data_IF_577404368368
#
_entry.id   IF_577404368368
#
_cell.length_a   1.000
_cell.length_b   1.000
_cell.length_c   1.000
_cell.angle_alpha   90.00
_cell.angle_beta   90.00
_cell.angle_gamma   90.00
#
_symmetry.space_group_name_H-M   'P 1'
#
loop_
_entity.id
_entity.type
_entity.pdbx_description
1 polymer ?
#
# COMPACT_ATOMS: atom_id res chain seq x y z
N UNK A 1 22.65 26.36 -12.50
CA UNK A 1 22.29 24.92 -12.76
C UNK A 1 21.02 25.01 -11.82
N UNK A 2 19.92 25.28 -11.81
CA UNK A 2 19.02 24.89 -10.67
C UNK A 2 18.88 23.18 -10.40
N UNK A 3 19.30 22.71 -9.40
CA UNK A 3 18.28 21.60 -8.82
C UNK A 3 17.42 21.14 -8.43
N UNK A 4 16.20 20.94 -9.62
CA UNK A 4 15.40 20.69 -9.00
C UNK A 4 14.91 19.83 -8.23
N UNK A 5 15.06 19.67 -6.64
CA UNK A 5 15.01 18.42 -5.60
C UNK A 5 13.41 17.72 -6.32
N UNK A 6 13.35 16.80 -6.64
CA UNK A 6 12.51 15.92 -7.01
C UNK A 6 11.72 15.52 -5.55
N UNK A 7 10.98 16.37 -5.36
CA UNK A 7 9.50 16.69 -4.11
C UNK A 7 9.25 14.88 -4.28
N UNK A 8 10.13 13.92 -3.40
CA UNK A 8 9.38 12.88 -3.51
C UNK A 8 7.80 12.93 -2.92
N UNK A 9 7.31 12.51 -4.26
CA UNK A 9 5.70 12.62 -3.87
C UNK A 9 5.35 11.10 -2.72
N UNK A 10 5.28 11.48 -1.13
CA UNK A 10 4.83 10.56 -0.52
C UNK A 10 3.34 10.06 -1.31
N UNK A 11 3.19 8.73 -1.87
CA UNK A 11 1.87 8.43 -2.03
C UNK A 11 1.59 7.50 -0.39
N UNK A 12 0.97 8.28 -0.38
CA UNK A 12 -0.13 7.36 0.72
C UNK A 12 -0.64 6.35 0.51
N UNK A 13 -0.72 5.58 1.05
CA UNK A 13 -1.01 3.76 1.17
C UNK A 13 -2.55 4.14 1.38
N UNK A 14 -3.51 3.91 0.55
CA UNK A 14 -4.81 3.10 0.18
C UNK A 14 -5.78 2.28 0.56
N UNK A 15 -7.01 2.14 0.90
CA UNK A 15 -7.14 0.98 1.47
C UNK A 15 -7.21 0.18 -0.06
N UNK A 16 -7.33 1.03 -1.29
CA UNK A 16 -7.31 0.54 -2.99
C UNK A 16 -6.34 0.35 -3.42
N UNK A 17 -4.75 0.72 -2.68
CA UNK A 17 -4.07 0.15 -3.16
C UNK A 17 -3.57 -1.76 -3.32
N UNK A 18 -3.14 -1.88 -4.28
CA UNK A 18 -2.86 -3.08 -4.93
C UNK A 18 -1.86 -3.99 -3.93
N UNK A 19 -1.58 -5.21 -3.84
CA UNK A 19 -0.77 -5.73 -3.07
C UNK A 19 0.22 -5.73 -4.15
N UNK A 20 0.58 -5.86 -5.30
CA UNK A 20 1.36 -5.89 -6.38
C UNK A 20 2.45 -4.87 -6.13
N UNK A 21 1.82 -3.66 -5.93
CA UNK A 21 2.46 -2.53 -5.58
C UNK A 21 2.77 -2.28 -4.34
N UNK A 22 2.37 -2.82 -3.16
CA UNK A 22 3.53 -3.23 -2.22
C UNK A 22 4.73 -3.92 -2.04
N UNK A 23 4.08 -5.22 -2.41
CA UNK A 23 5.54 -5.84 -2.82
C UNK A 23 6.43 -5.35 -3.40
N UNK A 24 6.21 -4.72 -4.52
CA UNK A 24 7.39 -4.07 -5.61
C UNK A 24 8.16 -2.34 -4.60
N UNK A 25 6.96 -2.12 -3.94
CA UNK A 25 7.60 -0.79 -3.10
C UNK A 25 8.46 -1.39 -1.62
N UNK A 26 7.93 -2.44 -1.38
CA UNK A 26 8.76 -2.96 -0.14
C UNK A 26 9.95 -4.43 -0.17
N UNK A 27 9.92 -4.90 -1.50
CA UNK A 27 10.61 -6.04 -1.85
C UNK A 27 10.44 -7.26 -1.45
N UNK A 28 8.84 -7.34 -0.79
CA UNK A 28 8.22 -8.62 -0.31
C UNK A 28 7.62 -9.47 -0.92
N UNK A 29 7.75 -11.00 -0.88
CA UNK A 29 6.44 -11.75 -1.39
C UNK A 29 5.32 -11.82 -0.54
N UNK A 30 4.61 -11.50 -0.46
CA UNK A 30 3.29 -11.52 -0.14
C UNK A 30 2.58 -13.28 0.01
N UNK A 31 2.67 -13.88 -1.03
CA UNK A 31 2.31 -15.10 -1.58
C UNK A 31 0.16 -14.53 -1.38
N UNK A 32 0.07 -13.78 -1.96
CA UNK A 32 -1.03 -13.25 -2.19
C UNK A 32 -1.21 -12.74 -3.71
N UNK A 33 -2.81 -12.73 -3.84
CA UNK A 33 -3.10 -12.32 -5.47
C UNK A 33 -2.46 -10.67 -5.55
N UNK A 34 -1.88 -10.51 -6.76
CA UNK A 34 -1.48 -9.03 -7.00
C UNK A 34 -2.41 -8.22 -6.98
N UNK A 35 -3.78 -8.31 -7.53
CA UNK A 35 -4.65 -7.49 -7.89
C UNK A 35 -5.51 -7.36 -6.91
N UNK A 36 -5.46 -8.00 -5.66
CA UNK A 36 -5.93 -7.76 -4.36
C UNK A 36 -5.30 -6.16 -3.78
N UNK A 37 -6.64 -5.73 -3.05
CA UNK A 37 -6.79 -4.57 -2.28
C UNK A 37 -6.14 -4.91 -0.99
N UNK A 38 -5.36 -3.98 -0.67
CA UNK A 38 -4.39 -3.67 0.41
C UNK A 38 -5.37 -3.59 2.33
N UNK A 39 -6.23 -3.31 2.03
CA UNK A 39 -7.14 -2.88 3.01
C UNK A 39 -8.14 -4.55 3.18
N UNK A 40 -8.10 -5.05 2.09
CA UNK A 40 -8.82 -6.54 2.00
C UNK A 40 -8.12 -8.01 2.62
N UNK A 41 -7.07 -7.52 2.43
CA UNK A 41 -5.51 -8.03 2.97
C UNK A 41 -5.63 -8.41 4.12
N UNK A 42 -5.70 -7.12 4.33
CA UNK A 42 -5.79 -6.76 5.92
C UNK A 42 -6.66 -7.22 7.20
N UNK A 43 -7.80 -7.14 6.42
CA UNK A 43 -8.62 -7.56 6.95
C UNK A 43 -9.01 -9.25 7.56
N UNK A 44 -8.44 -9.89 5.81
CA UNK A 44 -8.79 -11.58 5.92
C UNK A 44 -7.60 -11.73 7.00
N UNK A 45 -6.27 -11.52 7.19
CA UNK A 45 -5.24 -11.72 8.02
C UNK A 45 -5.50 -11.35 9.71
N UNK A 46 -6.26 -10.53 9.91
CA UNK A 46 -6.98 -10.34 10.67
C UNK A 46 -6.53 -8.79 11.67
N UNK A 47 -6.01 -8.16 10.65
CA UNK A 47 -5.24 -6.70 11.17
C UNK A 47 -6.99 -5.29 10.34
N UNK A 48 -8.30 -5.66 10.98
CA UNK A 48 -9.09 -5.05 10.57
C UNK A 48 -9.09 -3.12 11.04
N UNK A 49 -8.38 -3.11 12.19
CA UNK A 49 -7.63 -1.85 12.49
C UNK A 49 -6.98 -1.17 11.47
N UNK A 50 -6.26 -1.60 11.16
CA UNK A 50 -5.14 -1.43 10.06
C UNK A 50 -5.87 -1.14 8.32
N UNK A 51 -6.93 -1.76 8.17
CA UNK A 51 -8.06 -1.90 7.15
C UNK A 51 -8.63 -1.04 7.05
N UNK A 52 -9.39 -0.54 8.59
CA UNK A 52 -9.86 0.70 8.60
C UNK A 52 -9.35 1.96 8.30
N UNK A 53 -8.37 2.33 9.63
CA UNK A 53 -7.42 3.46 9.27
C UNK A 53 -7.18 3.91 7.73
N UNK A 54 -6.37 2.82 7.06
CA UNK A 54 -6.65 3.01 5.34
C UNK A 54 -7.93 3.18 4.60
N UNK A 55 -8.87 3.10 5.30
CA UNK A 55 -10.41 3.62 4.58
C UNK A 55 -11.04 5.11 4.84
N UNK A 56 -10.49 5.07 5.78
CA UNK A 56 -10.78 6.71 6.51
C UNK A 56 -9.14 7.69 6.18
N UNK A 57 -8.20 7.53 5.30
CA UNK A 57 -7.46 8.47 4.70
C UNK A 57 -7.26 8.57 3.17
#
# INVERSE_FOLDING_TARGET
MKRQGKKKQVSYLTFDTKIDTIQKKYGVDLDVDPDKRLGEFLRERGYPSLAKMLQEA
#
